data_IF_514690328798
#
_entry.id   IF_514690328798
#
_cell.length_a   1.000
_cell.length_b   1.000
_cell.length_c   1.000
_cell.angle_alpha   90.00
_cell.angle_beta   90.00
_cell.angle_gamma   90.00
#
_symmetry.space_group_name_H-M   'P 1'
#
loop_
_entity.id
_entity.type
_entity.pdbx_description
1 polymer ?
#
# COMPACT_ATOMS: atom_id res chain seq x y z
N UNK A 1 -16.18 9.16 15.77
CA UNK A 1 -15.53 8.20 15.79
C UNK A 1 -14.75 7.69 14.75
N UNK A 2 -13.78 7.29 14.39
CA UNK A 2 -13.29 6.95 13.22
C UNK A 2 -13.36 5.29 12.85
N UNK A 3 -13.48 4.84 11.71
CA UNK A 3 -13.90 3.14 11.61
C UNK A 3 -13.33 2.76 10.11
N UNK A 4 -12.82 1.81 9.66
CA UNK A 4 -12.46 1.30 8.79
C UNK A 4 -13.99 0.43 8.24
N UNK A 5 -14.53 0.73 6.80
CA UNK A 5 -15.49 0.18 6.21
C UNK A 5 -15.36 -0.58 5.11
N UNK A 6 -15.87 -1.86 4.94
CA UNK A 6 -15.53 -2.46 3.53
C UNK A 6 -16.94 -2.61 2.99
N UNK A 7 -16.23 -2.02 1.31
CA UNK A 7 -18.06 -1.86 0.53
C UNK A 7 -17.59 -2.55 -0.35
N UNK A 8 -18.30 -3.74 -1.07
CA UNK A 8 -17.81 -4.72 -2.17
C UNK A 8 -16.45 -4.97 -1.52
N UNK A 9 -15.11 -4.56 -2.67
CA UNK A 9 -14.21 -5.51 -2.65
C UNK A 9 -13.03 -4.29 -2.21
N UNK A 10 -13.85 -2.80 -1.92
CA UNK A 10 -13.18 -1.93 -1.19
C UNK A 10 -13.06 -1.51 0.04
N UNK A 11 -11.74 -0.74 0.76
CA UNK A 11 -12.48 -0.22 2.35
C UNK A 11 -12.04 1.15 1.77
N UNK A 12 -12.88 1.76 2.78
CA UNK A 12 -13.05 3.17 3.44
C UNK A 12 -12.31 3.65 4.70
N UNK A 13 -12.33 4.61 4.76
CA UNK A 13 -11.93 5.42 6.39
C UNK A 13 -13.16 6.43 6.35
N UNK A 14 -14.45 5.75 7.67
CA UNK A 14 -15.28 6.87 7.63
C UNK A 14 -15.24 7.38 8.83
N UNK A 15 -16.08 8.34 9.16
CA UNK A 15 -16.01 8.77 10.58
C UNK A 15 -18.35 8.99 10.96
N UNK A 16 -18.22 8.65 12.26
CA UNK A 16 -19.20 9.05 12.58
C UNK A 16 -19.39 10.09 13.45
N UNK A 17 -20.21 11.35 13.00
CA UNK A 17 -20.45 12.66 13.54
C UNK A 17 -22.55 12.22 14.26
N UNK A 18 -22.52 13.25 15.18
CA UNK A 18 -23.45 13.00 15.76
C UNK A 18 -23.80 15.07 15.69
N UNK A 19 -24.98 15.08 14.67
CA UNK A 19 -25.56 16.01 14.35
C UNK A 19 -27.27 16.08 14.89
N UNK A 20 -28.11 16.91 15.73
CA UNK A 20 -29.31 16.78 16.29
C UNK A 20 -29.31 15.46 16.00
N UNK A 21 -29.44 14.66 17.01
CA UNK A 21 -29.49 13.31 17.12
C UNK A 21 -29.56 12.39 16.46
N UNK A 22 -28.83 12.68 15.43
CA UNK A 22 -29.15 11.77 14.19
C UNK A 22 -27.50 11.27 13.61
N UNK A 23 -27.20 10.04 13.50
CA UNK A 23 -25.83 9.62 13.21
C UNK A 23 -25.69 9.71 11.37
N UNK A 24 -24.38 10.89 11.03
CA UNK A 24 -24.23 10.74 9.77
C UNK A 24 -22.89 10.45 9.84
N UNK A 25 -22.52 9.83 8.64
CA UNK A 25 -21.14 9.14 8.32
C UNK A 25 -20.57 9.78 7.47
N UNK A 26 -19.47 10.48 7.98
CA UNK A 26 -18.05 11.65 6.90
C UNK A 26 -17.14 10.71 6.04
N UNK A 27 -17.54 10.44 4.98
CA UNK A 27 -16.27 9.84 4.45
C UNK A 27 -14.84 10.77 4.43
N UNK A 28 -13.83 10.02 4.97
CA UNK A 28 -12.63 10.43 5.04
C UNK A 28 -11.40 10.43 4.08
N UNK A 29 -11.50 9.06 3.77
CA UNK A 29 -10.47 8.37 2.70
C UNK A 29 -11.12 6.90 2.06
N UNK A 30 -10.37 6.63 0.79
CA UNK A 30 -10.52 5.68 -0.13
C UNK A 30 -9.58 4.85 0.17
N UNK A 31 -9.43 3.48 0.92
CA UNK A 31 -8.45 2.56 0.51
C UNK A 31 -8.07 1.64 -0.28
N UNK A 32 -9.28 1.38 -1.30
CA UNK A 32 -8.78 0.39 -2.46
C UNK A 32 -8.92 -0.93 -1.54
N UNK A 33 -8.42 -2.05 -2.59
CA UNK A 33 -8.55 -3.27 -1.74
C UNK A 33 -8.05 -3.66 -0.23
N UNK A 34 -7.08 -2.73 0.02
CA UNK A 34 -5.66 -3.39 0.63
C UNK A 34 -5.99 -2.04 1.26
N UNK A 35 -6.64 -2.13 3.03
CA UNK A 35 -6.43 -1.19 3.59
C UNK A 35 -5.31 -0.64 4.19
N UNK A 36 -4.66 0.01 3.78
CA UNK A 36 -3.01 0.70 4.73
C UNK A 36 -2.87 1.94 4.68
N UNK A 37 -3.18 2.70 6.01
CA UNK A 37 -2.99 3.56 6.42
C UNK A 37 -1.61 4.09 6.13
N UNK A 38 -1.02 4.77 5.02
CA UNK A 38 0.11 5.63 4.94
C UNK A 38 -0.14 6.84 5.47
N UNK A 39 1.19 7.66 5.73
CA UNK A 39 1.54 8.57 6.06
C UNK A 39 0.67 10.14 4.93
N UNK A 40 0.73 8.97 3.67
CA UNK A 40 -0.20 10.32 2.63
C UNK A 40 -1.46 10.18 3.20
N UNK A 41 -2.08 9.35 3.96
CA UNK A 41 -3.41 9.13 3.76
C UNK A 41 -3.78 9.94 5.60
N UNK A 42 -3.24 9.51 6.28
CA UNK A 42 -3.54 10.73 7.57
C UNK A 42 -3.10 12.10 7.26
N UNK A 43 -2.08 12.61 6.39
CA UNK A 43 -1.54 14.26 5.88
C UNK A 43 -2.93 14.77 5.10
N UNK A 44 -3.56 13.65 4.01
CA UNK A 44 -5.07 14.16 3.33
C UNK A 44 -5.79 14.32 4.08
N UNK A 45 -5.90 13.10 5.35
CA UNK A 45 -7.56 13.71 6.13
C UNK A 45 -7.10 14.78 6.79
N UNK A 46 -5.50 14.92 7.75
CA UNK A 46 -5.54 16.28 8.72
C UNK A 46 -5.98 17.41 7.76
N UNK A 47 -5.82 17.56 6.34
CA UNK A 47 -5.39 18.41 5.66
C UNK A 47 -7.14 19.18 5.67
N UNK A 48 -7.86 18.26 4.95
CA UNK A 48 -9.21 17.91 4.55
C UNK A 48 -10.15 18.32 6.25
N UNK A 49 -9.95 17.99 7.14
CA UNK A 49 -10.71 17.64 8.81
C UNK A 49 -9.48 18.00 9.64
N UNK A 50 -9.27 19.54 9.90
CA UNK A 50 -7.88 19.27 10.93
C UNK A 50 -8.49 19.80 12.35
N UNK A 51 -9.78 19.55 12.44
CA UNK A 51 -10.50 19.78 13.64
C UNK A 51 -10.56 17.93 14.00
N UNK A 52 -10.65 17.18 13.46
CA UNK A 52 -10.84 15.49 13.72
C UNK A 52 -9.72 14.81 14.46
N UNK A 53 -10.25 14.78 15.33
CA UNK A 53 -9.31 13.77 16.80
C UNK A 53 -9.48 11.99 15.98
N UNK A 54 -8.48 11.64 15.52
CA UNK A 54 -8.53 10.23 14.66
C UNK A 54 -7.14 9.36 15.46
N UNK A 55 -7.47 8.52 16.32
CA UNK A 55 -6.43 6.92 16.81
C UNK A 55 -5.98 6.56 15.58
N UNK A 56 -5.09 7.00 14.88
CA UNK A 56 -4.42 6.87 14.15
C UNK A 56 -3.96 5.27 14.34
N UNK A 57 -2.79 5.04 15.61
CA UNK A 57 -2.26 3.65 15.66
C UNK A 57 -3.81 2.57 16.36
N UNK A 58 -4.52 3.02 16.56
CA UNK A 58 -5.61 1.75 16.74
C UNK A 58 -6.55 1.47 15.34
N UNK A 59 -6.26 2.43 14.33
CA UNK A 59 -6.57 2.05 12.95
C UNK A 59 -5.81 1.55 11.99
N UNK A 60 -4.27 1.63 12.02
CA UNK A 60 -3.45 1.38 11.44
C UNK A 60 -3.26 -0.27 12.11
N UNK A 61 -3.99 -0.63 13.28
CA UNK A 61 -3.69 -1.76 13.71
C UNK A 61 -4.93 -2.96 13.49
N UNK A 62 -6.04 -2.07 13.10
CA UNK A 62 -7.26 -2.84 12.37
C UNK A 62 -6.83 -2.73 11.23
N UNK A 63 -6.32 -2.10 10.68
CA UNK A 63 -5.95 -2.39 8.80
C UNK A 63 -5.17 -3.38 8.99
N UNK A 64 -4.07 -3.84 9.69
CA UNK A 64 -2.99 -4.46 9.19
C UNK A 64 -3.75 -5.78 9.57
N UNK A 65 -4.86 -6.55 10.36
CA UNK A 65 -5.44 -7.37 10.36
C UNK A 65 -6.11 -8.05 8.87
N UNK A 66 -6.73 -6.60 8.66
CA UNK A 66 -7.62 -6.78 7.32
C UNK A 66 -6.43 -7.04 6.09
N UNK A 67 -5.28 -6.56 6.33
CA UNK A 67 -4.14 -7.07 5.76
C UNK A 67 -3.28 -8.27 5.43
N UNK A 68 -4.67 -9.13 6.48
CA UNK A 68 -3.98 -10.68 6.19
C UNK A 68 -4.91 -11.37 5.17
N UNK A 69 -6.05 -11.05 5.36
CA UNK A 69 -6.92 -11.53 4.15
C UNK A 69 -6.92 -11.96 2.90
N UNK A 70 -7.27 -12.64 2.41
CA UNK A 70 -6.44 -13.24 1.04
C UNK A 70 -7.56 -12.26 -0.16
N UNK A 71 -6.94 -12.54 -1.28
CA UNK A 71 -6.86 -11.39 -2.29
C UNK A 71 -8.58 -12.14 -3.27
N UNK A 72 -9.46 -11.08 -3.34
CA UNK A 72 -10.75 -11.90 -4.05
C UNK A 72 -10.02 -12.44 -5.37
N UNK A 73 -10.55 -12.75 -6.29
CA UNK A 73 -10.60 -13.66 -7.65
C UNK A 73 -11.16 -12.01 -8.45
N UNK A 74 -9.87 -12.39 -9.42
CA UNK A 74 -10.11 -11.11 -10.35
C UNK A 74 -9.58 -10.05 -9.67
N UNK A 75 -9.02 -9.81 -8.62
CA UNK A 75 -8.52 -8.32 -7.73
C UNK A 75 -7.75 -7.41 -8.39
N UNK A 76 -8.59 -6.20 -8.53
CA UNK A 76 -7.62 -5.17 -9.41
C UNK A 76 -6.43 -5.05 -8.97
N UNK A 77 -6.34 -4.67 -7.56
CA UNK A 77 -4.83 -4.50 -6.88
C UNK A 77 -3.87 -5.09 -7.66
N UNK A 78 -4.17 -6.74 -7.50
CA UNK A 78 -2.72 -7.99 -8.06
C UNK A 78 -2.73 -7.61 -9.52
N UNK A 79 -4.04 -6.99 -10.14
CA UNK A 79 -3.58 -6.80 -11.99
C UNK A 79 -2.45 -5.69 -12.05
N UNK A 80 -2.84 -4.34 -11.18
CA UNK A 80 -2.34 -3.15 -11.26
C UNK A 80 -0.74 -3.85 -10.54
N UNK A 81 -0.68 -4.23 -9.41
CA UNK A 81 0.55 -4.46 -9.09
C UNK A 81 1.63 -5.50 -9.99
N UNK A 82 0.65 -6.58 -10.91
CA UNK A 82 1.58 -7.03 -12.20
C UNK A 82 1.65 -6.07 -12.60
N UNK A 83 0.95 -5.46 -13.97
CA UNK A 83 1.24 -4.33 -14.42
C UNK A 83 2.60 -3.57 -13.73
N UNK A 84 2.18 -2.98 -12.62
CA UNK A 84 3.70 -2.26 -12.40
C UNK A 84 5.02 -2.88 -11.88
N UNK A 85 4.83 -4.10 -11.67
CA UNK A 85 6.28 -5.08 -11.82
C UNK A 85 6.71 -4.93 -13.19
N UNK A 86 5.47 -5.53 -14.07
CA UNK A 86 6.51 -5.48 -15.24
C UNK A 86 6.90 -4.55 -15.87
N UNK A 87 5.94 -3.00 -15.76
CA UNK A 87 6.78 -2.29 -16.27
C UNK A 87 8.41 -1.75 -15.77
N UNK A 88 8.43 -1.75 -14.25
CA UNK A 88 9.68 -1.83 -13.71
C UNK A 88 10.51 -2.53 -13.93
N UNK A 89 10.16 -3.25 -14.54
CA UNK A 89 11.31 -4.68 -14.68
C UNK A 89 11.67 -4.08 -16.34
N UNK A 90 10.90 -3.54 -16.95
CA UNK A 90 11.37 -3.16 -18.53
C UNK A 90 12.17 -1.79 -18.22
N UNK A 91 11.90 -0.81 -17.64
CA UNK A 91 12.37 0.35 -17.28
C UNK A 91 13.82 0.18 -16.76
N UNK A 92 13.92 -1.04 -15.79
CA UNK A 92 15.52 -1.55 -15.42
C UNK A 92 16.35 -2.16 -16.07
N UNK A 93 15.49 -3.11 -17.38
CA UNK A 93 16.61 -3.58 -18.27
C UNK A 93 16.90 -2.52 -19.52
N UNK A 94 15.71 -1.88 -19.72
CA UNK A 94 16.55 -1.07 -20.82
C UNK A 94 17.33 0.05 -20.38
N UNK A 95 17.43 0.37 -18.90
CA UNK A 95 18.30 1.82 -18.24
C UNK A 95 19.64 1.58 -18.92
N UNK A 96 20.07 2.67 -19.66
CA UNK A 96 21.52 2.37 -20.04
C UNK A 96 22.26 3.01 -18.99
N UNK A 97 23.14 1.77 -17.58
CA UNK A 97 23.95 2.38 -16.50
C UNK A 97 25.07 3.92 -17.18
N UNK A 98 25.19 3.88 -18.15
CA UNK A 98 26.41 4.96 -18.23
C UNK A 98 25.27 6.09 -18.15
N UNK A 99 24.28 6.55 -18.84
CA UNK A 99 24.04 7.50 -19.06
C UNK A 99 23.22 7.80 -17.31
N UNK A 100 23.20 6.94 -16.82
CA UNK A 100 23.17 7.53 -14.83
C UNK A 100 24.02 8.53 -14.51
N UNK A 101 25.36 7.83 -15.43
CA UNK A 101 26.51 8.16 -14.83
C UNK A 101 27.28 9.52 -15.04
N UNK A 102 26.33 10.15 -16.50
CA UNK A 102 26.69 10.92 -17.22
C UNK A 102 25.52 12.14 -16.90
N UNK A 103 24.41 12.29 -16.06
CA UNK A 103 23.84 12.67 -15.27
C UNK A 103 24.17 14.12 -14.94
N UNK A 104 23.84 14.87 -14.94
CA UNK A 104 24.31 15.92 -14.81
C UNK A 104 24.10 16.19 -12.96
N UNK A 105 22.93 15.74 -12.09
CA UNK A 105 22.22 15.56 -11.11
C UNK A 105 23.37 14.60 -10.14
N UNK A 106 24.24 15.00 -9.75
CA UNK A 106 25.35 13.87 -8.97
C UNK A 106 24.51 13.25 -7.89
N UNK A 107 23.26 13.70 -7.68
CA UNK A 107 22.72 12.74 -6.42
C UNK A 107 21.83 11.48 -6.39
N UNK A 108 21.64 11.84 -7.95
CA UNK A 108 20.80 10.52 -8.84
C UNK A 108 21.23 9.42 -8.39
N UNK A 109 22.35 8.91 -9.54
CA UNK A 109 23.00 7.37 -9.33
C UNK A 109 23.17 6.78 -7.73
N UNK A 110 23.43 7.85 -6.91
CA UNK A 110 23.61 6.89 -5.33
C UNK A 110 21.85 6.58 -4.96
N UNK A 111 21.22 7.16 -5.19
CA UNK A 111 19.56 7.43 -5.08
C UNK A 111 19.37 6.06 -5.49
N UNK A 112 19.69 5.83 -6.63
CA UNK A 112 18.91 4.72 -7.74
C UNK A 112 19.61 3.22 -7.22
N UNK A 113 20.85 3.43 -7.01
CA UNK A 113 21.37 2.32 -6.16
C UNK A 113 21.18 2.05 -4.87
N UNK A 114 20.86 2.85 -4.13
CA UNK A 114 20.51 2.58 -2.57
C UNK A 114 18.99 1.91 -2.98
N UNK A 115 18.47 2.90 -3.87
CA UNK A 115 16.60 2.26 -4.03
C UNK A 115 16.74 0.72 -4.69
N UNK A 116 17.55 0.44 -5.71
CA UNK A 116 17.39 -0.84 -6.21
C UNK A 116 18.15 -1.75 -5.09
N UNK A 117 19.07 -1.69 -4.40
CA UNK A 117 19.53 -2.22 -3.27
C UNK A 117 17.94 -2.88 -2.21
N UNK A 118 17.63 -1.37 -1.88
CA UNK A 118 16.61 -2.10 -1.12
C UNK A 118 15.39 -2.94 -1.34
N UNK A 119 15.25 -2.43 -2.61
CA UNK A 119 14.33 -3.20 -3.67
C UNK A 119 14.41 -4.86 -3.49
N UNK A 120 15.99 -4.93 -3.62
CA UNK A 120 16.49 -6.52 -3.97
C UNK A 120 16.53 -7.17 -2.86
N UNK A 121 16.99 -6.47 -1.92
CA UNK A 121 16.48 -7.22 -0.11
C UNK A 121 14.89 -7.37 0.47
N UNK A 122 14.15 -6.50 -0.04
CA UNK A 122 13.11 -6.75 0.38
C UNK A 122 12.19 -7.77 -0.86
N UNK A 123 12.97 -7.98 -1.88
CA UNK A 123 11.93 -9.21 -2.71
C UNK A 123 12.82 -10.56 -2.37
N UNK A 124 13.92 -10.41 -2.04
CA UNK A 124 14.67 -11.62 -1.44
C UNK A 124 13.76 -12.15 -0.10
N UNK A 125 13.59 -11.22 0.78
CA UNK A 125 12.65 -11.51 2.07
C UNK A 125 11.56 -12.41 1.37
N UNK A 126 10.40 -12.00 0.60
CA UNK A 126 9.47 -11.96 0.25
C UNK A 126 9.34 -13.39 -0.51
N UNK A 127 10.28 -13.50 -1.47
CA UNK A 127 9.98 -14.47 -1.79
C UNK A 127 10.50 -15.72 -1.42
N UNK A 128 11.20 -15.46 -0.31
CA UNK A 128 11.72 -17.01 0.81
C UNK A 128 10.56 -17.10 1.54
N UNK A 129 9.65 -16.04 2.28
CA UNK A 129 8.53 -16.42 2.57
C UNK A 129 7.59 -17.01 1.87
N UNK A 130 7.06 -16.32 0.92
CA UNK A 130 6.66 -17.66 -0.30
C UNK A 130 7.01 -19.07 -0.37
N UNK A 131 8.42 -19.22 -0.43
CA UNK A 131 8.78 -20.45 -0.46
C UNK A 131 8.68 -21.50 0.86
N UNK A 132 8.80 -20.71 2.32
CA UNK A 132 8.44 -21.47 3.05
C UNK A 132 7.05 -21.78 3.54
N UNK A 133 6.52 -21.18 2.73
CA UNK A 133 4.59 -21.30 2.91
C UNK A 133 3.83 -22.03 1.77
N UNK A 134 4.83 -22.71 1.36
CA UNK A 134 4.22 -24.26 0.21
C UNK A 134 3.95 -25.24 1.20
N UNK A 135 2.80 -25.70 1.64
CA UNK A 135 2.82 -26.83 2.43
C UNK A 135 3.37 -27.90 1.66
N UNK A 136 3.92 -28.60 1.83
CA UNK A 136 4.66 -29.75 1.57
C UNK A 136 3.73 -31.03 1.55
N UNK A 137 2.58 -30.90 0.59
CA UNK A 137 1.39 -31.83 0.78
C UNK A 137 0.37 -31.78 -0.56
N UNK A 138 0.98 -31.96 -1.47
CA UNK A 138 0.23 -32.25 -2.62
C UNK A 138 1.35 -33.26 -3.42
N UNK A 139 1.76 -34.61 -3.08
CA UNK A 139 1.78 -35.89 -4.47
C UNK A 139 0.69 -35.51 -4.71
N UNK A 140 0.14 -35.50 -5.96
CA UNK A 140 -0.63 -36.59 -6.78
C UNK A 140 0.43 -37.59 -7.16
#
# INVERSE_FOLDING_TARGET
>A
MAFIRKRGQAYYLVHNVRENGQVRQVHLASLGERPRISDEVIAGVRSKHPFLDVDWDGLREKASRNLLEPFAHNSSYLRGLLASIRNLHMDIADLPMPALDMTQDREVLPQVVSSLKLLRSTLDVKLNHLRKGKPTGYRT
#
